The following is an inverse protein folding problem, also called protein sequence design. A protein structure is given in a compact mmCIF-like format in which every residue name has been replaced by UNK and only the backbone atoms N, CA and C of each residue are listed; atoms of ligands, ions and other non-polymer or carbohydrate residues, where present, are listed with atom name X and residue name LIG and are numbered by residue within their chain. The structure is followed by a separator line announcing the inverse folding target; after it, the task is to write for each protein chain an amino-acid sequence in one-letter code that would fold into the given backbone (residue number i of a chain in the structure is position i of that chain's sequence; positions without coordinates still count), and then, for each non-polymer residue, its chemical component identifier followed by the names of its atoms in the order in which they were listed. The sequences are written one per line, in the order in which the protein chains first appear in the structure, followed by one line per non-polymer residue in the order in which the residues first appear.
data_IF_055698970936
#
_entry.id   IF_055698970936
#
_cell.length_a   1.000
_cell.length_b   1.000
_cell.length_c   1.000
_cell.angle_alpha   90.00
_cell.angle_beta   90.00
_cell.angle_gamma   90.00
#
_symmetry.space_group_name_H-M   'P 1'
#
loop_
_entity.id
_entity.type
_entity.pdbx_description
1 polymer ?
#
# COMPACT_ATOMS: atom_id res chain seq x y z
N UNK A 1 20.47 2.29 -14.22
CA UNK A 1 19.42 3.42 -13.12
C UNK A 1 20.56 4.39 -12.03
N UNK A 2 20.54 5.58 -12.46
CA UNK A 2 21.05 6.29 -11.49
C UNK A 2 20.68 6.17 -9.97
N UNK A 3 21.50 5.74 -8.79
CA UNK A 3 21.13 5.54 -7.42
C UNK A 3 21.36 7.06 -6.81
N UNK A 4 20.38 8.22 -6.84
CA UNK A 4 20.46 8.96 -7.09
C UNK A 4 18.90 9.37 -5.95
N UNK A 5 18.68 10.43 -4.88
CA UNK A 5 17.67 10.72 -4.27
C UNK A 5 16.90 11.63 -5.01
N UNK A 6 15.48 11.73 -4.64
CA UNK A 6 14.84 12.91 -5.46
C UNK A 6 14.88 14.22 -4.34
N UNK A 7 15.24 15.45 -4.80
CA UNK A 7 15.99 16.66 -4.04
C UNK A 7 14.35 17.41 -4.43
N UNK A 8 14.22 18.28 -3.39
CA UNK A 8 13.46 19.66 -3.73
C UNK A 8 14.39 20.34 -4.17
N UNK A 9 14.39 20.86 -5.28
CA UNK A 9 15.27 22.27 -5.94
C UNK A 9 15.02 23.58 -5.44
N UNK A 10 15.90 24.56 -5.31
CA UNK A 10 15.85 26.33 -5.65
C UNK A 10 15.01 26.31 -6.43
N UNK A 11 13.48 27.00 -6.54
CA UNK A 11 12.43 27.26 -7.45
C UNK A 11 11.26 26.44 -7.40
N UNK A 12 11.48 25.07 -6.85
CA UNK A 12 10.41 23.71 -6.26
C UNK A 12 10.29 22.67 -7.02
N UNK A 13 11.66 22.65 -8.17
CA UNK A 13 11.07 21.44 -8.91
C UNK A 13 12.11 20.45 -8.08
N UNK A 14 11.66 19.18 -8.43
CA UNK A 14 11.93 17.60 -8.38
C UNK A 14 13.11 17.31 -9.09
N UNK A 15 14.03 16.83 -8.98
CA UNK A 15 15.00 16.55 -9.03
C UNK A 15 15.77 15.04 -8.76
N UNK A 16 16.07 14.12 -9.69
CA UNK A 16 17.12 12.81 -9.01
C UNK A 16 18.50 13.29 -9.45
N UNK A 17 19.33 14.15 -8.34
CA UNK A 17 20.48 14.75 -8.45
C UNK A 17 21.08 14.23 -6.94
N UNK A 18 20.11 14.04 -5.89
CA UNK A 18 20.92 13.85 -4.62
C UNK A 18 21.44 12.48 -4.56
N UNK A 19 23.24 12.88 -4.35
CA UNK A 19 23.69 11.65 -4.04
C UNK A 19 23.96 11.10 -2.48
N UNK A 20 23.35 12.03 -1.51
CA UNK A 20 22.80 11.30 -0.06
C UNK A 20 21.43 11.82 0.78
N UNK A 21 21.16 11.39 1.56
CA UNK A 21 19.75 11.66 2.37
C UNK A 21 20.06 13.36 2.92
N UNK A 22 18.67 14.09 2.91
CA UNK A 22 19.06 15.38 2.92
C UNK A 22 17.65 15.86 3.52
N UNK A 23 17.25 16.99 4.04
CA UNK A 23 16.10 17.34 3.95
C UNK A 23 15.42 17.67 2.99
N UNK A 24 15.92 18.06 1.80
CA UNK A 24 15.50 18.16 0.65
C UNK A 24 15.21 16.92 -0.43
N UNK A 25 15.96 15.90 0.69
CA UNK A 25 15.45 14.16 0.30
C UNK A 25 13.87 13.36 0.66
N UNK A 26 13.70 14.70 1.70
CA UNK A 26 12.46 13.62 2.70
C UNK A 26 10.95 14.71 2.14
N UNK A 27 9.81 13.82 1.37
CA UNK A 27 8.93 13.63 1.43
C UNK A 27 7.86 13.04 2.75
N UNK A 28 6.85 13.50 2.85
CA UNK A 28 5.93 12.88 3.70
C UNK A 28 4.69 12.45 2.54
N UNK A 29 4.12 11.42 2.98
CA UNK A 29 3.66 10.96 1.86
C UNK A 29 1.70 10.92 2.31
N UNK A 30 0.84 11.53 1.91
CA UNK A 30 -0.53 11.34 2.02
C UNK A 30 -1.18 11.43 1.08
N UNK A 31 -1.56 9.65 2.16
CA UNK A 31 -3.01 9.21 1.03
C UNK A 31 -4.12 9.29 1.34
N UNK A 32 -5.14 9.30 0.03
CA UNK A 32 -6.53 10.10 0.03
C UNK A 32 -7.37 8.75 0.25
N UNK A 33 -8.48 8.88 0.32
CA UNK A 33 -9.74 8.43 0.68
C UNK A 33 -9.81 7.22 -0.52
N UNK A 34 -9.48 7.70 -1.73
CA UNK A 34 -9.86 7.10 -3.27
C UNK A 34 -8.40 6.38 -3.75
N UNK A 35 -7.19 5.47 -2.72
CA UNK A 35 -6.36 4.98 -3.08
C UNK A 35 -5.29 6.11 -3.63
N UNK A 36 -5.28 7.49 -3.55
CA UNK A 36 -3.98 8.16 -4.46
C UNK A 36 -3.17 7.97 -2.92
N UNK A 37 -2.10 9.01 -3.57
CA UNK A 37 -1.06 9.06 -2.86
C UNK A 37 -0.41 10.77 -3.28
N UNK A 38 -0.34 11.54 -2.23
CA UNK A 38 0.49 13.01 -2.73
C UNK A 38 1.52 13.19 -1.59
N UNK A 39 2.52 13.62 -2.49
CA UNK A 39 4.07 13.49 -2.00
C UNK A 39 4.04 15.40 -1.09
N UNK A 40 4.55 15.29 -0.35
CA UNK A 40 4.34 16.75 0.70
C UNK A 40 6.30 17.12 0.80
N UNK A 41 6.68 18.06 -0.04
CA UNK A 41 8.39 18.25 0.17
C UNK A 41 8.21 19.33 1.69
N UNK A 42 9.73 19.36 1.39
CA UNK A 42 10.24 19.71 2.97
C UNK A 42 9.94 21.45 2.78
N UNK A 43 9.44 22.36 1.90
CA UNK A 43 9.09 23.16 1.95
C UNK A 43 7.66 23.47 2.01
N UNK A 44 6.64 22.51 2.78
CA UNK A 44 5.60 22.55 3.38
C UNK A 44 4.74 22.65 1.88
N UNK A 45 4.71 22.32 0.64
CA UNK A 45 4.17 22.45 -0.38
C UNK A 45 4.10 20.85 -0.96
N UNK A 46 2.97 20.71 -1.44
CA UNK A 46 2.44 19.28 -2.32
C UNK A 46 2.95 19.61 -4.16
N UNK A 47 3.71 18.12 -4.12
CA UNK A 47 4.18 17.80 -5.48
C UNK A 47 3.28 17.63 -6.49
N UNK A 48 3.23 18.52 -7.63
CA UNK A 48 2.63 18.66 -8.73
C UNK A 48 3.03 17.96 -9.99
N UNK A 49 2.42 17.32 -10.84
CA UNK A 49 2.57 17.05 -12.41
C UNK A 49 2.08 18.03 -13.24
N UNK A 50 3.23 19.34 -13.69
CA UNK A 50 2.84 20.42 -14.44
C UNK A 50 2.56 19.30 -15.92
N UNK A 51 1.86 20.24 -16.58
CA UNK A 51 1.50 19.57 -17.77
C UNK A 51 2.87 19.06 -18.99
N UNK A 52 3.92 19.52 -18.78
CA UNK A 52 5.19 18.83 -19.84
C UNK A 52 5.49 17.83 -18.88
N UNK A 53 5.05 17.10 -17.67
CA UNK A 53 5.36 15.84 -17.23
C UNK A 53 6.12 16.25 -15.84
N UNK A 54 7.11 17.77 -15.70
CA UNK A 54 7.63 18.24 -14.59
C UNK A 54 7.24 17.78 -13.38
N UNK A 55 8.21 17.55 -12.26
CA UNK A 55 7.29 17.46 -10.85
C UNK A 55 8.14 18.37 -9.89
N UNK A 56 7.04 19.38 -9.41
CA UNK A 56 7.32 20.72 -8.64
C UNK A 56 6.69 20.70 -7.16
N UNK A 57 7.30 20.77 -6.23
CA UNK A 57 6.27 21.23 -5.22
C UNK A 57 5.84 22.91 -4.77
N UNK A 58 4.85 23.07 -5.35
CA UNK A 58 4.49 24.23 -5.59
C UNK A 58 2.60 24.34 -4.84
N UNK A 59 2.17 23.49 -5.06
CA UNK A 59 0.83 23.45 -4.59
C UNK A 59 0.51 23.21 -2.79
N UNK A 60 -0.76 24.44 -2.28
CA UNK A 60 -0.69 24.67 -1.09
C UNK A 60 -1.82 23.24 -0.72
N UNK A 61 -2.95 23.16 -1.76
CA UNK A 61 -3.55 21.84 -1.60
C UNK A 61 -3.17 20.60 -1.98
N UNK A 62 -4.51 19.87 -2.27
CA UNK A 62 -4.00 18.44 -2.75
C UNK A 62 -4.95 18.51 -4.25
N UNK A 63 -4.89 18.42 -4.94
CA UNK A 63 -5.73 18.12 -6.46
C UNK A 63 -5.66 17.44 -7.17
N UNK A 64 -6.41 17.20 -8.34
CA UNK A 64 -6.13 15.85 -9.51
C UNK A 64 -4.58 15.72 -9.84
N UNK A 65 -3.63 17.42 -9.53
CA UNK A 65 -1.74 17.11 -10.49
C UNK A 65 -1.08 16.57 -9.02
N UNK A 66 -1.64 16.60 -8.16
CA UNK A 66 -0.87 16.07 -7.05
C UNK A 66 -0.91 14.85 -6.86
N UNK A 67 -2.29 14.15 -7.43
CA UNK A 67 -2.41 12.65 -7.20
C UNK A 67 -1.51 11.71 -7.90
N UNK A 68 -1.13 10.64 -7.07
CA UNK A 68 -0.76 9.99 -7.60
C UNK A 68 -0.79 8.12 -7.09
N UNK A 69 -0.60 6.95 -8.16
CA UNK A 69 -1.02 6.30 -7.24
C UNK A 69 0.45 5.16 -7.09
N UNK A 70 0.01 4.39 -6.13
CA UNK A 70 1.32 3.66 -5.88
C UNK A 70 0.92 2.20 -6.26
N UNK A 71 2.23 1.38 -6.64
CA UNK A 71 1.92 -0.35 -7.01
C UNK A 71 3.70 -0.63 -6.55
N UNK A 72 3.46 -1.41 -5.65
CA UNK A 72 4.93 -1.87 -5.22
C UNK A 72 4.83 -3.27 -6.24
N UNK A 73 6.23 -2.68 -7.15
CA UNK A 73 6.13 -2.94 -8.61
C UNK A 73 7.78 -4.61 -8.36
N UNK A 74 8.31 -4.54 -7.26
CA UNK A 74 9.42 -5.62 -6.73
C UNK A 74 8.85 -6.33 -5.86
N UNK A 75 7.25 -6.77 -6.05
CA UNK A 75 6.55 -7.93 -5.51
C UNK A 75 5.46 -8.02 -5.68
N UNK A 76 5.82 -8.82 -7.28
CA UNK A 76 4.40 -9.27 -7.79
C UNK A 76 4.32 -10.79 -7.04
N UNK A 77 5.03 -11.29 -5.70
CA UNK A 77 4.49 -12.37 -5.05
C UNK A 77 4.90 -11.53 -3.19
N UNK A 78 4.11 -11.74 -2.61
CA UNK A 78 3.87 -11.04 -1.16
C UNK A 78 4.08 -12.27 -0.25
N UNK A 79 4.59 -12.04 0.50
CA UNK A 79 4.44 -12.53 2.22
C UNK A 79 3.95 -11.83 2.73
N UNK A 80 2.94 -11.81 4.32
CA UNK A 80 2.66 -10.89 4.45
C UNK A 80 2.47 -11.19 6.34
N UNK A 81 2.62 -10.74 6.87
CA UNK A 81 3.37 -11.45 8.60
C UNK A 81 2.36 -10.02 9.32
N UNK A 82 1.62 -10.14 10.15
CA UNK A 82 1.47 -8.91 11.45
C UNK A 82 2.53 -9.62 13.18
N UNK A 83 1.59 -9.07 13.98
CA UNK A 83 2.23 -8.97 15.26
C UNK A 83 2.15 -10.99 15.47
N UNK A 84 1.39 -11.57 15.41
CA UNK A 84 0.57 -12.71 15.56
C UNK A 84 1.37 -14.20 14.75
N UNK A 85 2.01 -13.62 13.62
CA UNK A 85 2.26 -14.67 12.94
C UNK A 85 2.10 -14.29 11.23
N UNK A 86 2.51 -15.07 10.56
CA UNK A 86 2.42 -15.03 9.06
C UNK A 86 0.87 -15.24 8.47
N UNK A 87 0.57 -14.61 7.52
CA UNK A 87 -0.94 -15.37 6.63
C UNK A 87 -0.45 -16.54 5.95
N UNK A 88 -1.42 -16.77 6.21
CA UNK A 88 -1.69 -18.67 5.79
C UNK A 88 -3.09 -19.45 6.08
N UNK A 89 -3.39 -20.36 4.71
CA UNK A 89 -4.77 -21.09 5.29
C UNK A 89 -4.77 -21.37 6.75
N UNK A 90 -5.41 -21.68 7.10
CA UNK A 90 -6.55 -21.92 8.64
C UNK A 90 -6.20 -23.69 8.44
N UNK A 91 -6.54 -24.36 7.76
CA UNK A 91 -5.92 -25.68 6.99
C UNK A 91 -5.97 -25.75 5.75
N UNK A 92 -5.64 -27.21 4.86
CA UNK A 92 -5.55 -27.50 3.84
C UNK A 92 -6.74 -27.87 3.08
N UNK A 93 -7.48 -28.17 3.96
CA UNK A 93 -9.42 -27.78 3.01
C UNK A 93 -9.95 -26.62 3.26
N UNK A 94 -9.27 -25.60 3.90
CA UNK A 94 -9.96 -24.44 4.12
C UNK A 94 -9.46 -23.47 3.19
N UNK A 95 -10.47 -22.75 2.61
CA UNK A 95 -10.04 -21.42 2.03
C UNK A 95 -9.54 -20.09 3.06
N UNK A 96 -9.99 -20.39 3.97
CA UNK A 96 -10.36 -19.32 5.22
C UNK A 96 -8.37 -19.33 5.31
N UNK A 97 -7.74 -17.71 5.51
CA UNK A 97 -6.89 -17.35 5.98
C UNK A 97 -6.98 -16.87 7.66
N UNK A 98 -5.78 -17.18 7.87
CA UNK A 98 -5.10 -16.72 9.43
C UNK A 98 -4.37 -15.90 9.12
N UNK A 99 -3.79 -15.12 10.16
CA UNK A 99 -2.53 -14.21 10.43
C UNK A 99 -1.33 -14.50 11.54
N UNK A 100 -1.81 -16.06 12.26
CA UNK A 100 -1.47 -16.42 13.24
C UNK A 100 -0.20 -17.76 12.84
N UNK A 101 -0.49 -17.86 11.73
CA UNK A 101 0.91 -18.97 11.55
C UNK A 101 2.00 -19.12 11.34
N UNK A 102 3.02 -20.18 11.30
CA UNK A 102 3.94 -20.33 11.67
C UNK A 102 4.92 -20.01 10.27
N UNK A 103 4.23 -20.78 9.40
CA UNK A 103 4.69 -20.66 8.15
C UNK A 103 3.97 -19.57 7.18
N UNK A 104 4.17 -19.16 6.00
CA UNK A 104 3.62 -18.33 5.49
C UNK A 104 3.11 -18.97 3.95
N UNK A 105 2.03 -18.25 3.38
CA UNK A 105 1.57 -18.32 2.24
C UNK A 105 1.87 -17.83 1.17
N UNK A 106 2.26 -18.09 0.10
CA UNK A 106 2.40 -16.86 -1.10
C UNK A 106 1.30 -16.29 -1.64
N UNK A 107 1.18 -14.71 -1.40
CA UNK A 107 -0.23 -14.31 -2.13
C UNK A 107 0.37 -13.37 -3.40
N UNK A 108 0.10 -13.85 -5.01
CA UNK A 108 0.15 -13.06 -6.00
C UNK A 108 -0.50 -12.05 -5.95
N UNK A 109 0.11 -10.82 -6.82
CA UNK A 109 -0.18 -9.36 -6.71
C UNK A 109 -0.33 -9.09 -8.24
N UNK A 110 -2.00 -8.73 -8.52
CA UNK A 110 -2.44 -8.78 -9.53
C UNK A 110 -2.34 -6.77 -9.65
N UNK A 111 -1.90 -6.08 -10.73
CA UNK A 111 -2.30 -4.97 -10.89
C UNK A 111 -3.81 -4.31 -11.56
N UNK A 112 -4.23 -3.52 -10.65
CA UNK A 112 -5.52 -3.16 -11.21
C UNK A 112 -5.04 -1.67 -11.73
N UNK A 113 -6.19 -0.64 -12.10
CA UNK A 113 -6.07 0.63 -12.77
C UNK A 113 -6.40 1.66 -11.13
N UNK A 114 -5.51 2.57 -11.00
CA UNK A 114 -5.37 3.90 -10.27
C UNK A 114 -4.69 3.20 -8.90
N UNK A 115 -4.06 2.30 -9.23
CA UNK A 115 -3.21 1.74 -7.46
C UNK A 115 -4.06 0.84 -7.00
N UNK A 116 -5.10 0.14 -7.52
CA UNK A 116 -5.98 -0.68 -7.05
C UNK A 116 -5.01 -1.98 -7.43
N UNK A 117 -4.86 -2.82 -6.44
CA UNK A 117 -4.25 -3.96 -6.57
C UNK A 117 -5.46 -5.63 -6.22
N UNK A 118 -5.05 -6.75 -6.58
CA UNK A 118 -5.73 -8.08 -6.90
C UNK A 118 -5.22 -8.98 -5.87
N UNK A 119 -5.71 -9.88 -5.11
CA UNK A 119 -4.37 -10.67 -4.70
C UNK A 119 -4.70 -12.19 -4.62
N UNK A 120 -4.36 -12.89 -5.42
CA UNK A 120 -4.67 -14.61 -5.60
C UNK A 120 -3.43 -15.46 -4.79
N UNK A 121 -4.52 -16.43 -4.14
CA UNK A 121 -4.17 -17.38 -3.61
C UNK A 121 -3.08 -18.58 -4.93
N UNK A 122 -2.32 -19.17 -3.62
CA UNK A 122 -1.69 -20.46 -4.98
C UNK A 122 -2.75 -21.29 -5.56
N UNK A 123 -4.00 -21.28 -5.17
CA UNK A 123 -4.83 -22.04 -5.76
C UNK A 123 -5.15 -21.28 -6.74
N UNK A 124 -5.11 -20.25 -7.68
CA UNK A 124 -5.80 -19.11 -8.47
C UNK A 124 -6.79 -19.00 -8.02
N UNK A 125 -7.40 -18.60 -6.97
CA UNK A 125 -8.57 -18.18 -6.53
C UNK A 125 -8.60 -16.77 -5.88
N UNK A 126 -9.03 -15.50 -6.19
CA UNK A 126 -8.92 -14.45 -5.83
C UNK A 126 -9.23 -13.88 -4.53
N UNK A 127 -8.54 -13.23 -3.75
CA UNK A 127 -9.23 -12.66 -2.05
C UNK A 127 -10.59 -12.35 -1.90
N UNK A 128 -11.64 -12.81 -1.33
CA UNK A 128 -12.63 -12.18 -1.16
C UNK A 128 -12.55 -12.08 0.24
N UNK A 129 -12.86 -10.56 1.00
CA UNK A 129 -13.19 -9.83 1.96
C UNK A 129 -14.27 -9.88 2.70
N UNK A 130 -14.43 -9.42 4.08
CA UNK A 130 -15.76 -9.45 4.61
C UNK A 130 -15.27 -9.08 5.86
N UNK A 131 -16.19 -8.67 6.56
CA UNK A 131 -16.17 -8.00 8.44
C UNK A 131 -16.26 -9.09 9.38
N UNK A 132 -16.01 -10.68 8.43
CA UNK A 132 -16.07 -11.77 9.72
C UNK A 132 -14.27 -12.32 9.31
N UNK A 133 -14.00 -12.42 8.30
CA UNK A 133 -13.05 -12.76 7.94
C UNK A 133 -12.26 -12.81 6.34
N UNK A 134 -10.97 -13.35 5.78
CA UNK A 134 -10.75 -13.15 4.73
C UNK A 134 -10.60 -14.70 4.27
N UNK A 135 -11.42 -14.95 3.01
CA UNK A 135 -10.98 -16.19 1.97
C UNK A 135 -10.01 -16.32 0.61
N UNK A 136 -9.64 -17.03 0.20
CA UNK A 136 -9.04 -17.20 -0.88
C UNK A 136 -9.41 -18.26 -1.67
N UNK A 137 -10.89 -17.98 -2.57
CA UNK A 137 -12.14 -18.99 -2.86
C UNK A 137 -12.48 -18.26 -4.16
N UNK A 138 -12.19 -17.03 -4.15
CA UNK A 138 -13.30 -15.95 -5.24
C UNK A 138 -12.79 -16.32 -6.62
N UNK A 139 -13.82 -16.46 -7.56
CA UNK A 139 -13.54 -16.24 -8.86
C UNK A 139 -13.37 -14.83 -9.55
N UNK A 140 -13.92 -13.83 -8.56
CA UNK A 140 -13.65 -12.65 -9.13
C UNK A 140 -13.19 -11.61 -8.14
N UNK A 141 -12.02 -11.07 -8.96
CA UNK A 141 -11.21 -10.04 -8.23
C UNK A 141 -11.83 -9.06 -7.63
N UNK A 142 -11.15 -8.96 -6.09
CA UNK A 142 -11.45 -7.42 -5.47
C UNK A 142 -10.56 -6.95 -4.92
N UNK A 143 -10.71 -5.80 -5.13
CA UNK A 143 -9.78 -4.54 -5.13
C UNK A 143 -9.10 -3.95 -3.89
N UNK A 144 -8.41 -4.05 -3.58
CA UNK A 144 -7.64 -2.69 -2.15
C UNK A 144 -6.31 -2.37 -2.54
N UNK A 145 -5.88 -1.27 -2.05
CA UNK A 145 -4.67 -0.18 -1.62
C UNK A 145 -3.29 -1.00 -0.51
N UNK A 146 -2.83 -0.97 -1.15
CA UNK A 146 -1.44 -0.71 -0.33
C UNK A 146 -0.98 0.59 0.14
N UNK A 147 -1.76 0.82 1.05
CA UNK A 147 -0.71 2.11 1.84
C UNK A 147 0.65 2.00 3.03
N UNK A 148 2.24 2.69 2.23
CA UNK A 148 3.17 2.36 2.77
C UNK A 148 3.15 3.43 4.46
N UNK A 149 3.65 2.60 5.07
CA UNK A 149 4.35 3.24 6.54
C UNK A 149 5.34 3.43 6.88
N UNK A 150 5.79 2.02 7.26
CA UNK A 150 6.85 1.91 7.74
C UNK A 150 8.18 1.27 7.00
N UNK A 151 9.53 1.83 7.34
CA UNK A 151 10.41 1.28 5.53
C UNK A 151 9.98 -0.10 5.56
N UNK A 152 9.42 -1.22 6.31
CA UNK A 152 9.07 -2.98 5.88
C UNK A 152 7.42 -3.09 6.17
N UNK A 153 6.69 -1.57 6.17
CA UNK A 153 5.41 -2.48 6.84
C UNK A 153 4.34 -1.66 5.59
N UNK A 154 3.44 -1.93 5.55
CA UNK A 154 2.14 -1.53 4.66
C UNK A 154 0.89 -1.19 5.69
N UNK A 155 -0.23 -1.02 4.97
CA UNK A 155 -1.66 -1.00 5.51
C UNK A 155 -2.44 -1.78 4.42
N UNK A 156 -3.08 -2.64 4.48
CA UNK A 156 -4.11 -2.98 3.18
C UNK A 156 -5.95 -2.53 3.76
N UNK A 157 -5.94 -1.38 2.64
CA UNK A 157 -7.31 -1.32 2.65
C UNK A 157 -7.77 -1.81 1.49
N UNK A 158 -9.56 -1.93 1.89
CA UNK A 158 -10.10 -1.97 0.49
C UNK A 158 -10.77 -0.67 -0.45
N UNK A 159 -10.95 -0.73 -1.59
CA UNK A 159 -11.58 0.23 -2.31
C UNK A 159 -12.71 0.96 -1.71
N UNK A 160 -13.39 0.57 -0.75
CA UNK A 160 -14.82 0.87 -0.20
C UNK A 160 -13.96 2.22 1.20
N UNK A 161 -12.51 1.53 1.27
CA UNK A 161 -11.86 3.15 2.69
C UNK A 161 -11.90 1.90 3.41
N UNK A 162 -12.26 1.00 3.91
CA UNK A 162 -11.94 0.07 5.13
C UNK A 162 -10.50 -0.54 4.97
N UNK A 163 -9.82 -0.48 6.35
CA UNK A 163 -8.73 -1.19 6.61
C UNK A 163 -9.12 -3.04 6.58
N UNK A 164 -7.94 -3.69 6.50
CA UNK A 164 -7.89 -4.88 6.99
C UNK A 164 -7.36 -4.77 8.72
N UNK A 165 -8.27 -5.60 9.74
CA UNK A 165 -7.46 -6.02 10.72
C UNK A 165 -7.47 -6.62 11.41
N UNK A 166 -6.46 -7.78 11.77
CA UNK A 166 -6.23 -8.45 12.77
C UNK A 166 -6.58 -8.83 14.01
N UNK A 167 -6.97 -9.86 14.74
CA UNK A 167 -7.52 -10.27 15.77
C UNK A 167 -6.76 -10.95 16.17
N UNK A 168 -6.72 -10.67 17.98
CA UNK A 168 -5.67 -11.26 18.85
C UNK A 168 -5.52 -13.30 18.67
N UNK A 169 -6.58 -13.49 18.05
CA UNK A 169 -7.09 -15.30 17.94
C UNK A 169 -6.49 -15.83 16.14
N UNK A 170 -5.56 -14.50 15.47
CA UNK A 170 -5.09 -14.94 14.24
C UNK A 170 -6.24 -14.54 12.96
N UNK A 171 -7.26 -14.21 13.63
CA UNK A 171 -8.58 -13.61 12.50
C UNK A 171 -8.40 -12.84 11.95
N UNK A 172 -8.66 -12.18 10.76
CA UNK A 172 -8.17 -11.03 10.08
C UNK A 172 -9.04 -10.75 8.68
N UNK A 173 -9.84 -9.54 9.20
CA UNK A 173 -11.15 -9.50 8.41
C UNK A 173 -11.28 -7.62 8.06
N UNK A 174 -12.22 -7.16 7.55
CA UNK A 174 -12.43 -6.17 7.37
C UNK A 174 -12.72 -5.13 8.92
N UNK A 175 -12.37 -3.89 9.31
CA UNK A 175 -12.45 -3.41 10.31
C UNK A 175 -12.70 -1.82 9.73
N UNK A 176 -12.88 -0.73 10.59
CA UNK A 176 -13.26 0.66 10.11
C UNK A 176 -12.34 1.54 9.12
N UNK A 177 -12.39 2.54 8.66
CA UNK A 177 -11.66 3.42 8.04
C UNK A 177 -10.64 4.18 8.52
N UNK A 178 -10.35 4.13 10.51
CA UNK A 178 -9.31 4.49 10.76
C UNK A 178 -8.57 3.75 10.93
N UNK A 179 -6.93 4.53 10.29
CA UNK A 179 -5.44 3.64 10.06
C UNK A 179 -5.05 3.85 11.69
N UNK A 180 -5.93 4.03 12.46
CA UNK A 180 -4.88 3.89 14.17
C UNK A 180 -5.14 2.45 14.16
N UNK A 181 -6.12 1.82 13.88
CA UNK A 181 -6.71 0.86 13.93
C UNK A 181 -6.60 -0.73 12.74
N UNK A 182 -5.47 -0.13 11.93
CA UNK A 182 -5.45 -1.02 10.84
C UNK A 182 -4.29 -1.48 11.05
N UNK A 183 -4.01 -3.30 10.69
CA UNK A 183 -2.67 -4.14 10.80
C UNK A 183 -1.59 -3.49 9.80
N UNK A 184 -0.73 -3.24 10.66
CA UNK A 184 0.65 -3.00 9.72
C UNK A 184 0.84 -4.52 9.51
N UNK A 185 0.91 -4.51 8.00
CA UNK A 185 2.13 -5.88 7.77
C UNK A 185 3.11 -5.70 7.25
N UNK A 186 4.13 -6.59 7.62
CA UNK A 186 5.11 -7.05 7.15
C UNK A 186 5.79 -7.78 6.05
N UNK A 187 6.04 -7.28 4.58
CA UNK A 187 6.25 -7.65 3.12
C UNK A 187 7.42 -8.12 2.31
#
# INVERSE_FOLDING_TARGET
MQDRYWTLETGGGIQASGDKRSSNALFGLTWQSDGSVAFRANNGRYVITKRSGHLYATSDTIDETCKYYFYLVNRPILVLKCEQGFVGYKSASSPKLECNKATYETIQVERGDKGVVYFKGQNNKYWHADSECITADSDTPEGFYLELREPTRLCIKTINGNYLVASKNGCFRIGDSNIESATQWEY
#
